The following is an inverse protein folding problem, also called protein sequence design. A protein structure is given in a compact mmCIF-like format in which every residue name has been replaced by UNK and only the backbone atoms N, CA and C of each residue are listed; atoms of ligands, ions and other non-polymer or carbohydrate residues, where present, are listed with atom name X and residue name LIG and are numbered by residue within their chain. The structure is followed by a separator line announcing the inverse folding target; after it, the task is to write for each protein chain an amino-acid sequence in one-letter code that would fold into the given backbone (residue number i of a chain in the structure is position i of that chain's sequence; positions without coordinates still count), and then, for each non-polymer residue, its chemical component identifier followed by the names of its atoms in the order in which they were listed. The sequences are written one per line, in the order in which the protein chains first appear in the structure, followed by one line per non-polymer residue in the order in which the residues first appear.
data_IF_752608579858
#
_entry.id   IF_752608579858
#
_cell.length_a   1.000
_cell.length_b   1.000
_cell.length_c   1.000
_cell.angle_alpha   90.00
_cell.angle_beta   90.00
_cell.angle_gamma   90.00
#
_symmetry.space_group_name_H-M   'P 1'
#
loop_
_entity.id
_entity.type
_entity.pdbx_description
1 polymer ?
#
# COMPACT_ATOMS: atom_id res chain seq x y z
N UNK A 1 -9.05 -6.42 -24.47
CA UNK A 1 -7.21 -6.29 -24.65
C UNK A 1 -6.93 -7.74 -23.86
N UNK A 2 -6.40 -8.36 -24.62
CA UNK A 2 -5.95 -9.68 -24.67
C UNK A 2 -4.43 -9.76 -24.21
N UNK A 3 -3.53 -9.48 -22.74
CA UNK A 3 -2.30 -9.79 -22.68
C UNK A 3 -2.53 -10.35 -21.34
N UNK A 4 -1.29 -10.89 -21.36
CA UNK A 4 -0.51 -11.63 -20.54
C UNK A 4 0.99 -10.61 -19.92
N UNK A 5 1.04 -10.79 -18.01
CA UNK A 5 2.12 -10.29 -17.51
C UNK A 5 2.83 -11.43 -16.96
N UNK A 6 3.98 -11.40 -18.02
CA UNK A 6 5.32 -12.81 -17.00
C UNK A 6 5.58 -12.22 -15.37
N UNK A 7 5.50 -12.75 -14.46
CA UNK A 7 5.76 -12.34 -12.79
C UNK A 7 6.57 -13.65 -12.22
N UNK A 8 7.92 -12.86 -12.26
CA UNK A 8 8.84 -13.43 -11.41
C UNK A 8 8.65 -13.19 -10.35
N UNK A 9 8.00 -14.38 -9.13
CA UNK A 9 7.79 -14.66 -7.92
C UNK A 9 8.59 -15.06 -7.58
N UNK A 10 8.98 -15.20 -6.19
CA UNK A 10 10.14 -16.11 -5.34
C UNK A 10 9.48 -16.13 -4.17
N UNK A 11 9.12 -17.65 -3.78
CA UNK A 11 8.98 -18.51 -2.53
C UNK A 11 8.86 -19.21 -2.01
N UNK A 12 8.79 -19.30 -0.62
CA UNK A 12 9.49 -20.47 -0.03
C UNK A 12 8.53 -21.88 -0.63
N UNK A 13 9.16 -22.84 -0.75
CA UNK A 13 8.77 -24.07 -0.96
C UNK A 13 8.08 -25.05 0.44
N UNK A 14 6.89 -25.36 0.07
CA UNK A 14 5.72 -25.78 1.37
C UNK A 14 6.61 -26.85 1.93
N UNK A 15 7.03 -28.15 1.14
CA UNK A 15 7.50 -29.35 1.71
C UNK A 15 8.91 -29.45 1.22
N UNK A 16 9.66 -30.48 1.81
CA UNK A 16 10.93 -30.89 1.11
C UNK A 16 10.60 -31.47 -0.47
N UNK A 17 11.79 -31.77 -1.05
CA UNK A 17 11.72 -32.36 -2.48
C UNK A 17 11.58 -33.98 -1.96
N UNK A 18 10.55 -34.70 -2.62
CA UNK A 18 10.79 -35.91 -2.59
C UNK A 18 11.48 -37.13 -2.37
N UNK A 19 11.33 -38.01 -1.08
CA UNK A 19 12.13 -39.03 -0.35
C UNK A 19 13.40 -37.99 0.84
N UNK A 20 13.27 -37.11 0.99
CA UNK A 20 14.16 -36.00 1.93
C UNK A 20 13.26 -35.37 3.24
N UNK A 21 13.60 -35.95 4.55
CA UNK A 21 13.09 -35.68 5.50
C UNK A 21 13.17 -34.26 5.89
N UNK A 22 11.71 -33.70 6.88
CA UNK A 22 11.42 -32.72 6.94
C UNK A 22 12.41 -31.91 7.86
N UNK A 23 13.28 -31.37 7.51
CA UNK A 23 14.32 -30.35 7.79
C UNK A 23 14.51 -29.16 7.57
N UNK A 24 14.73 -28.52 8.35
CA UNK A 24 14.79 -26.42 8.08
C UNK A 24 15.72 -26.56 6.85
N UNK A 25 16.67 -26.87 6.88
CA UNK A 25 17.94 -27.04 5.51
C UNK A 25 17.57 -27.26 4.31
N UNK A 26 15.95 -27.88 4.26
CA UNK A 26 15.12 -28.41 2.91
C UNK A 26 14.16 -27.41 2.12
N UNK A 27 14.01 -26.46 3.84
CA UNK A 27 12.46 -25.11 3.06
C UNK A 27 13.97 -23.85 2.79
N UNK A 28 13.96 -24.35 1.34
CA UNK A 28 14.40 -23.17 -0.09
C UNK A 28 13.81 -22.69 -0.37
N UNK A 29 13.79 -21.24 -0.56
CA UNK A 29 13.42 -20.26 -1.43
C UNK A 29 13.61 -20.56 -2.86
N UNK A 30 12.45 -20.72 -3.60
CA UNK A 30 11.87 -20.61 -5.42
C UNK A 30 12.05 -19.65 -5.96
N UNK A 31 12.33 -19.76 -7.10
CA UNK A 31 11.89 -18.56 -8.05
C UNK A 31 11.06 -19.40 -9.61
N UNK A 32 10.39 -18.89 -9.41
CA UNK A 32 9.14 -19.46 -10.57
C UNK A 32 8.93 -17.64 -11.24
N UNK A 33 8.35 -18.34 -12.96
CA UNK A 33 7.34 -17.14 -13.92
C UNK A 33 5.97 -17.49 -13.62
N UNK A 34 5.41 -16.31 -13.13
CA UNK A 34 3.63 -16.64 -13.23
C UNK A 34 3.31 -15.87 -14.40
N UNK A 35 2.53 -16.45 -15.09
CA UNK A 35 2.21 -16.27 -16.54
C UNK A 35 0.21 -15.28 -15.96
N UNK A 36 0.21 -14.17 -16.05
CA UNK A 36 -0.85 -13.62 -15.32
C UNK A 36 -1.74 -13.29 -16.38
N UNK A 37 -3.15 -13.18 -17.23
CA UNK A 37 -4.02 -12.73 -18.08
C UNK A 37 -4.59 -11.61 -17.71
N UNK A 38 -4.04 -10.05 -18.25
CA UNK A 38 -4.51 -9.47 -17.85
C UNK A 38 -5.50 -8.91 -17.35
N UNK A 39 -6.50 -9.23 -18.39
CA UNK A 39 -8.03 -9.08 -17.87
C UNK A 39 -8.42 -9.81 -16.78
N UNK A 40 -8.11 -11.05 -16.64
CA UNK A 40 -8.14 -11.55 -14.85
C UNK A 40 -7.50 -11.32 -13.88
N UNK A 41 -6.55 -10.44 -13.56
CA UNK A 41 -5.70 -9.91 -12.58
C UNK A 41 -6.00 -8.35 -12.58
N UNK A 42 -5.19 -8.31 -10.59
CA UNK A 42 -5.65 -7.23 -10.38
C UNK A 42 -4.40 -6.55 -9.51
N UNK A 43 -4.22 -5.30 -9.76
CA UNK A 43 -3.05 -5.13 -8.48
C UNK A 43 -3.94 -4.60 -7.40
N UNK A 44 -3.91 -5.06 -5.91
CA UNK A 44 -4.15 -4.71 -4.84
C UNK A 44 -3.19 -4.10 -3.49
N UNK A 45 -3.56 -2.80 -3.80
CA UNK A 45 -2.81 -1.94 -2.70
C UNK A 45 -3.25 -2.29 -1.37
N UNK A 46 -2.91 -3.04 -0.42
CA UNK A 46 -3.40 -3.01 1.24
C UNK A 46 -2.25 -2.85 1.88
N UNK A 47 -2.38 -1.79 3.21
CA UNK A 47 -1.80 -1.36 4.34
C UNK A 47 -0.63 -0.67 3.49
N UNK A 48 -1.13 0.11 2.42
CA UNK A 48 -0.32 1.66 1.89
C UNK A 48 -0.96 2.82 2.88
N UNK A 49 -0.14 3.01 3.71
CA UNK A 49 -0.45 3.46 5.07
C UNK A 49 0.33 5.01 4.93
N UNK A 50 0.02 6.06 5.32
CA UNK A 50 0.61 7.64 4.58
C UNK A 50 1.23 8.11 5.98
N UNK A 51 0.81 7.62 7.38
CA UNK A 51 1.34 7.95 8.71
C UNK A 51 1.36 6.51 9.27
N UNK A 52 2.65 6.82 10.50
CA UNK A 52 2.83 6.01 11.97
C UNK A 52 3.78 6.76 12.61
N UNK A 53 3.42 6.99 13.98
CA UNK A 53 4.18 7.38 15.17
C UNK A 53 5.53 6.81 14.91
N UNK A 54 6.36 6.04 14.74
CA UNK A 54 7.45 5.35 14.65
C UNK A 54 8.43 5.94 13.53
N UNK A 55 9.52 6.55 13.76
CA UNK A 55 10.25 7.56 12.81
C UNK A 55 11.20 6.38 11.88
N UNK A 56 11.54 5.84 12.53
CA UNK A 56 12.17 4.07 11.78
C UNK A 56 11.15 3.30 10.77
N UNK A 57 10.17 3.71 10.85
CA UNK A 57 9.08 2.96 9.99
C UNK A 57 8.21 3.82 9.02
N UNK A 58 8.72 5.36 8.93
CA UNK A 58 8.43 6.43 8.40
C UNK A 58 9.59 5.90 7.08
N UNK A 59 10.65 5.89 7.67
CA UNK A 59 11.92 6.05 6.75
C UNK A 59 11.80 5.10 5.44
N UNK A 60 11.65 3.58 6.33
CA UNK A 60 11.48 2.18 5.64
C UNK A 60 10.22 2.62 4.72
N UNK A 61 9.07 3.02 5.24
CA UNK A 61 7.96 2.76 4.61
C UNK A 61 8.41 3.94 3.34
N UNK A 62 8.59 4.92 3.49
CA UNK A 62 8.90 5.65 2.19
C UNK A 62 9.97 5.08 1.67
N UNK A 63 11.10 4.80 1.77
CA UNK A 63 11.72 3.98 1.30
C UNK A 63 11.18 3.01 -0.12
N UNK A 64 10.14 1.89 0.67
CA UNK A 64 9.93 0.82 -0.02
C UNK A 64 8.84 1.15 -1.08
N UNK A 65 8.16 2.71 -0.33
CA UNK A 65 7.29 3.35 -1.48
C UNK A 65 7.95 4.11 -2.23
N UNK A 66 8.55 4.29 -2.40
CA UNK A 66 9.88 4.72 -3.69
C UNK A 66 10.08 3.69 -4.45
N UNK A 67 10.52 2.78 -4.15
CA UNK A 67 11.66 1.64 -4.89
C UNK A 67 11.00 0.26 -5.38
N UNK A 68 9.80 -0.12 -4.71
CA UNK A 68 9.08 -1.20 -4.93
C UNK A 68 7.63 -1.05 -5.11
N UNK A 69 6.75 0.22 -4.78
CA UNK A 69 5.20 0.16 -4.69
C UNK A 69 5.03 1.11 -5.89
N UNK A 70 5.56 2.39 -5.93
CA UNK A 70 5.33 3.32 -7.29
C UNK A 70 5.65 2.80 -8.06
N UNK A 71 6.76 1.89 -8.50
CA UNK A 71 7.44 1.78 -9.97
C UNK A 71 6.20 0.66 -10.18
N UNK A 72 5.71 -0.71 -9.45
CA UNK A 72 4.98 -1.53 -9.21
C UNK A 72 3.53 -0.99 -9.46
N UNK A 73 2.90 -0.27 -9.18
CA UNK A 73 1.73 0.43 -9.67
C UNK A 73 1.85 1.47 -10.60
N UNK A 74 2.92 2.21 -11.27
CA UNK A 74 2.79 2.88 -12.04
C UNK A 74 2.94 1.69 -13.70
N UNK A 75 4.05 0.21 -13.62
CA UNK A 75 3.63 -0.25 -14.33
C UNK A 75 2.56 -1.41 -14.35
N UNK A 76 1.66 -1.61 -13.25
CA UNK A 76 0.39 -1.93 -13.71
C UNK A 76 -0.39 -1.33 -14.14
N UNK A 77 -0.36 0.18 -13.98
CA UNK A 77 -1.15 1.06 -15.01
C UNK A 77 -0.67 0.85 -16.30
N UNK A 78 0.13 1.43 -16.67
CA UNK A 78 0.35 1.08 -17.99
C UNK A 78 0.49 -0.49 -18.86
N UNK A 79 0.14 -1.44 -17.82
CA UNK A 79 -0.15 -2.73 -18.58
C UNK A 79 -1.70 -2.44 -18.61
N UNK A 80 -2.97 -1.58 -18.16
CA UNK A 80 -3.95 -1.97 -18.21
C UNK A 80 -4.75 -2.64 -17.16
N UNK A 81 -4.00 -2.88 -15.96
CA UNK A 81 -4.27 -4.21 -14.27
C UNK A 81 -5.49 -3.37 -14.37
N UNK A 82 -6.59 -4.07 -13.31
CA UNK A 82 -7.01 -3.16 -12.73
C UNK A 82 -6.53 -2.87 -11.22
N UNK A 83 -6.31 -1.98 -10.98
CA UNK A 83 -5.86 -1.48 -9.28
C UNK A 83 -7.13 -1.17 -8.67
N UNK A 84 -7.11 -1.96 -7.11
CA UNK A 84 -8.15 -1.84 -6.34
C UNK A 84 -6.90 -0.93 -4.98
N UNK A 85 -7.35 -0.15 -4.50
CA UNK A 85 -7.07 0.69 -3.24
C UNK A 85 -7.69 -0.42 -1.89
N UNK A 86 -7.38 -0.35 -0.72
CA UNK A 86 -7.87 -1.54 0.55
C UNK A 86 -7.29 -0.84 1.60
N UNK A 87 -7.71 0.34 1.63
CA UNK A 87 -7.71 1.36 2.58
C UNK A 87 -8.16 1.00 3.77
N UNK A 88 -7.77 1.35 5.16
CA UNK A 88 -8.79 0.72 6.68
C UNK A 88 -9.90 1.61 6.69
N UNK A 89 -10.94 0.36 7.64
CA UNK A 89 -12.46 0.92 7.80
C UNK A 89 -12.72 2.18 7.76
N UNK A 90 -11.77 2.86 8.54
CA UNK A 90 -11.59 4.91 9.08
C UNK A 90 -11.61 5.62 7.61
N UNK A 91 -10.62 5.11 7.08
CA UNK A 91 -10.42 5.78 5.86
C UNK A 91 -11.73 5.73 4.95
N UNK A 92 -12.38 4.47 4.63
CA UNK A 92 -13.28 4.02 3.54
C UNK A 92 -14.23 4.87 4.37
N UNK A 93 -14.95 5.40 4.97
CA UNK A 93 -15.57 6.08 5.51
C UNK A 93 -15.74 7.75 5.50
N UNK A 94 -14.24 8.24 5.57
CA UNK A 94 -14.17 9.52 4.20
C UNK A 94 -14.21 9.84 3.08
N UNK A 95 -13.94 8.42 2.31
CA UNK A 95 -13.97 8.32 0.86
C UNK A 95 -15.30 8.00 0.52
N UNK A 96 -15.93 7.70 1.03
CA UNK A 96 -17.58 7.23 1.03
C UNK A 96 -18.50 8.58 1.03
N UNK A 97 -17.91 9.20 2.06
CA UNK A 97 -18.31 10.81 1.78
C UNK A 97 -18.28 11.49 1.26
N UNK A 98 -16.75 11.41 0.60
CA UNK A 98 -16.41 12.20 -0.03
C UNK A 98 -17.39 11.74 -1.61
N UNK A 99 -17.27 10.79 -1.96
CA UNK A 99 -17.65 10.17 -3.16
C UNK A 99 -19.66 10.80 -3.08
N UNK A 100 -19.94 11.11 -1.82
CA UNK A 100 -21.45 11.40 -1.93
C UNK A 100 -21.26 13.17 -1.95
N UNK A 101 -20.09 13.84 -1.81
CA UNK A 101 -19.78 14.82 -1.94
C UNK A 101 -19.46 15.23 -3.49
N UNK A 102 -19.28 14.39 -3.93
CA UNK A 102 -18.40 14.71 -5.78
C UNK A 102 -20.17 15.11 -6.92
N UNK A 103 -21.01 16.14 -6.52
CA UNK A 103 -21.28 17.10 -8.01
C UNK A 103 -19.88 16.93 -8.63
N UNK A 104 -19.71 17.87 -9.97
CA UNK A 104 -18.97 18.14 -10.62
C UNK A 104 -17.74 19.72 -9.77
N UNK A 105 -16.01 19.25 -9.60
CA UNK A 105 -15.54 19.66 -8.45
C UNK A 105 -15.27 21.19 -9.50
N UNK A 106 -15.83 22.21 -9.08
CA UNK A 106 -15.22 23.54 -9.74
C UNK A 106 -14.18 23.63 -9.95
N UNK A 107 -13.65 23.87 -10.90
CA UNK A 107 -12.47 24.06 -11.68
C UNK A 107 -11.48 25.19 -11.08
N UNK A 108 -11.73 25.67 -9.97
CA UNK A 108 -10.73 26.53 -9.34
C UNK A 108 -9.91 25.87 -8.20
N UNK A 109 -8.45 26.37 -8.92
CA UNK A 109 -7.20 26.08 -7.88
C UNK A 109 -7.22 26.20 -6.67
N UNK A 110 -7.03 25.46 -5.86
CA UNK A 110 -6.98 25.70 -3.99
C UNK A 110 -5.93 26.60 -3.68
N UNK A 111 -6.87 27.86 -2.95
CA UNK A 111 -6.42 29.15 -2.60
C UNK A 111 -4.84 28.40 -1.77
N UNK A 112 -3.86 28.88 -1.97
CA UNK A 112 -2.32 28.88 -0.77
C UNK A 112 -2.43 28.54 0.81
N UNK A 113 -3.35 29.84 0.75
CA UNK A 113 -3.68 29.47 2.74
C UNK A 113 -4.48 27.97 3.02
N UNK A 114 -4.93 27.69 2.30
CA UNK A 114 -5.71 26.01 2.33
C UNK A 114 -4.97 25.15 2.73
N UNK A 115 -3.35 25.07 2.05
CA UNK A 115 -2.57 23.99 2.45
C UNK A 115 -1.26 24.57 3.52
N UNK A 116 -1.92 25.42 4.16
CA UNK A 116 -1.04 25.55 5.48
C UNK A 116 -1.39 24.32 6.52
N UNK A 117 -0.07 23.80 7.47
CA UNK A 117 -0.44 22.57 7.97
C UNK A 117 -1.06 23.31 9.28
N UNK A 118 -1.85 22.48 9.68
CA UNK A 118 -2.56 23.27 10.83
C UNK A 118 -1.79 22.97 12.22
N UNK A 119 -1.30 23.97 12.88
CA UNK A 119 -0.31 23.89 14.19
C UNK A 119 -1.36 23.68 14.81
N UNK A 120 -1.69 22.38 15.52
CA UNK A 120 -2.49 22.10 16.67
C UNK A 120 -1.26 23.24 17.81
N UNK A 121 -2.48 23.41 18.70
CA UNK A 121 -1.68 24.19 20.32
C UNK A 121 -1.23 22.97 20.84
N UNK A 122 -0.04 23.33 21.62
CA UNK A 122 0.64 23.07 22.69
C UNK A 122 -0.27 22.43 23.09
N UNK A 123 -0.33 21.13 24.13
CA UNK A 123 -1.05 20.59 25.06
C UNK A 123 -0.31 21.29 26.69
N UNK A 124 -0.95 22.12 27.39
CA UNK A 124 -0.74 22.97 28.22
C UNK A 124 -0.94 21.80 29.38
N UNK A 125 -0.09 20.98 29.40
CA UNK A 125 -0.19 20.03 30.78
C UNK A 125 0.07 21.19 32.03
N UNK A 126 -0.64 21.62 32.52
CA UNK A 126 -1.35 21.75 33.96
C UNK A 126 -0.86 20.89 34.61
N UNK A 127 -0.09 20.57 36.00
CA UNK A 127 0.17 19.58 37.03
C UNK A 127 -1.32 19.78 37.76
N UNK A 128 -1.82 18.61 38.24
CA UNK A 128 -2.21 18.20 39.27
C UNK A 128 -1.55 17.90 40.20
N UNK A 129 -2.13 18.78 41.91
CA UNK A 129 -1.39 18.58 42.85
C UNK A 129 -1.33 17.01 43.13
N UNK A 130 -0.35 16.23 44.16
CA UNK A 130 -0.95 15.42 44.66
C UNK A 130 -1.76 15.37 46.34
N UNK A 131 -2.25 13.92 45.86
CA UNK A 131 -3.05 13.65 47.34
C UNK A 131 -3.36 11.83 47.07
#
# INVERSE_FOLDING_TARGET
MTGSLDLQVRYFQDSPEVGLPYREEHFIRRETTMVLPIAQTALVLVDTWDNHFILSWLERAEQTMRDAVVPALNGARSAGLTVIHAPSPRVTCRWERAKLRTGPLPISAPDRESMRPSVAPALNRRASPML
#
